data_IF_606432718564
#
_entry.id   IF_606432718564
#
_cell.length_a   1.000
_cell.length_b   1.000
_cell.length_c   1.000
_cell.angle_alpha   90.00
_cell.angle_beta   90.00
_cell.angle_gamma   90.00
#
_symmetry.space_group_name_H-M   'P 1'
#
loop_
_entity.id
_entity.type
_entity.pdbx_description
1 polymer ?
#
# COMPACT_ATOMS: atom_id res chain seq x y z
N UNK A 1 -9.60 10.33 -9.74
CA UNK A 1 -8.66 9.19 -9.39
C UNK A 1 -9.54 7.57 -8.32
N UNK A 2 -9.53 6.41 -9.08
CA UNK A 2 -10.21 5.29 -8.23
C UNK A 2 -9.40 4.90 -7.31
N UNK A 3 -9.86 4.45 -6.02
CA UNK A 3 -8.70 4.33 -4.28
C UNK A 3 -7.94 3.31 -4.53
N UNK A 4 -8.25 2.08 -5.42
CA UNK A 4 -7.10 1.15 -5.63
C UNK A 4 -6.77 1.55 -6.49
N UNK A 5 -6.30 2.86 -7.29
CA UNK A 5 -5.45 3.04 -8.42
C UNK A 5 -4.32 4.70 -7.00
N UNK A 6 -4.84 5.09 -6.12
CA UNK A 6 -4.10 5.60 -5.42
C UNK A 6 -3.51 4.71 -4.30
N UNK A 7 -4.15 3.74 -3.89
CA UNK A 7 -3.32 2.34 -3.38
C UNK A 7 -2.25 2.02 -3.80
N UNK A 8 -2.43 1.59 -5.27
CA UNK A 8 -1.26 0.85 -6.22
C UNK A 8 0.28 2.02 -6.21
N UNK A 9 -0.46 3.56 -6.53
CA UNK A 9 0.55 4.65 -6.49
C UNK A 9 1.21 4.59 -5.53
N UNK A 10 0.88 4.49 -4.02
CA UNK A 10 1.41 4.84 -2.94
C UNK A 10 1.82 3.97 -2.99
N UNK A 11 1.56 2.59 -2.92
CA UNK A 11 2.37 1.09 -2.85
C UNK A 11 4.00 1.89 -3.97
N UNK A 12 3.80 1.76 -4.77
CA UNK A 12 4.73 1.68 -6.25
C UNK A 12 5.57 2.90 -5.51
N UNK A 13 5.85 4.18 -5.03
CA UNK A 13 6.11 5.24 -4.98
C UNK A 13 6.93 4.86 -3.52
N UNK A 14 6.36 4.11 -2.72
CA UNK A 14 6.92 3.47 -1.24
C UNK A 14 8.24 2.52 -1.77
N UNK A 15 8.01 1.74 -2.83
CA UNK A 15 8.94 0.76 -2.97
C UNK A 15 10.10 1.45 -3.89
N UNK A 16 9.94 2.51 -4.96
CA UNK A 16 11.15 3.37 -5.33
C UNK A 16 12.08 3.54 -4.35
N UNK A 17 11.41 4.60 -3.09
CA UNK A 17 12.19 5.44 -2.50
C UNK A 17 12.65 4.46 -1.72
N UNK A 18 12.09 2.59 -1.04
CA UNK A 18 12.87 1.50 -0.43
C UNK A 18 14.38 1.46 -1.33
N UNK A 19 14.42 1.38 -2.72
CA UNK A 19 15.60 1.12 -3.89
C UNK A 19 15.98 2.42 -3.35
N UNK A 20 15.70 3.59 -3.52
CA UNK A 20 16.60 5.04 -3.28
C UNK A 20 17.62 4.96 -2.21
N UNK A 21 16.99 4.46 -0.71
CA UNK A 21 17.71 4.01 0.31
C UNK A 21 18.77 3.11 0.42
N UNK A 22 18.36 1.80 -0.71
CA UNK A 22 19.60 0.76 -0.31
C UNK A 22 20.26 1.36 -1.16
N UNK A 23 20.44 2.21 -2.29
CA UNK A 23 21.69 2.53 -3.02
C UNK A 23 22.28 3.82 -1.92
N UNK A 24 21.83 4.60 -1.22
CA UNK A 24 22.03 5.70 0.02
C UNK A 24 23.22 4.27 1.34
N UNK A 25 22.58 3.57 1.26
CA UNK A 25 23.06 2.46 2.32
C UNK A 25 24.33 1.97 1.76
N UNK A 26 24.61 2.22 0.36
CA UNK A 26 26.06 1.62 0.10
C UNK A 26 26.72 2.43 -0.06
N UNK A 27 26.54 3.85 -0.50
CA UNK A 27 26.98 4.96 -0.80
C UNK A 27 27.45 5.34 0.78
N UNK A 28 26.94 5.46 1.69
CA UNK A 28 27.44 5.53 3.45
C UNK A 28 27.94 4.63 4.03
N UNK A 29 27.75 3.20 3.56
CA UNK A 29 29.20 2.31 3.87
C UNK A 29 30.39 2.78 3.28
N UNK A 30 30.39 3.27 1.98
CA UNK A 30 31.80 3.28 1.31
C UNK A 30 32.35 4.15 1.86
N UNK A 31 31.74 5.15 2.60
CA UNK A 31 32.37 6.51 2.99
C UNK A 31 32.33 6.15 4.45
N UNK A 32 32.52 5.11 5.42
CA UNK A 32 32.93 4.98 6.54
C UNK A 32 31.16 5.43 7.79
N UNK A 33 30.50 6.20 7.08
CA UNK A 33 28.93 6.76 7.40
C UNK A 33 27.70 5.87 8.01
N UNK A 34 28.32 5.07 8.72
CA UNK A 34 27.72 3.79 9.38
C UNK A 34 26.40 3.94 9.89
N UNK A 35 26.47 5.38 10.94
CA UNK A 35 25.15 6.11 11.39
C UNK A 35 24.01 5.96 10.19
N UNK A 36 24.47 7.03 9.01
CA UNK A 36 23.68 7.09 8.57
C UNK A 36 23.05 6.00 7.66
N UNK A 37 24.07 5.19 6.97
CA UNK A 37 23.79 3.98 6.55
C UNK A 37 22.34 3.01 7.59
N UNK A 38 22.71 2.84 8.59
CA UNK A 38 21.75 2.62 9.87
C UNK A 38 20.50 3.26 9.81
N UNK A 39 20.54 4.65 9.60
CA UNK A 39 19.12 5.38 9.67
C UNK A 39 18.38 5.32 8.62
N UNK A 40 19.54 5.01 7.33
CA UNK A 40 18.53 4.69 6.05
C UNK A 40 17.57 2.86 6.17
N UNK A 41 18.41 2.14 6.76
CA UNK A 41 17.83 0.84 6.98
C UNK A 41 16.86 1.32 7.94
N UNK A 42 16.59 1.64 8.99
CA UNK A 42 15.54 1.84 9.75
C UNK A 42 14.26 2.59 8.87
N UNK A 43 14.37 3.71 8.14
CA UNK A 43 13.37 4.43 7.02
C UNK A 43 12.75 2.79 6.17
N UNK A 44 13.79 2.12 5.65
CA UNK A 44 13.51 0.83 4.79
C UNK A 44 12.27 0.13 5.27
N UNK A 45 12.73 -0.37 7.07
CA UNK A 45 12.27 -0.53 7.86
C UNK A 45 10.57 -0.54 7.99
N UNK A 46 10.55 1.40 8.12
CA UNK A 46 8.95 2.07 8.46
C UNK A 46 8.35 1.65 7.27
N UNK A 47 8.86 1.70 5.70
CA UNK A 47 8.20 2.00 4.72
C UNK A 47 8.03 0.58 4.08
N UNK A 48 9.13 -0.16 4.41
CA UNK A 48 8.07 -1.72 4.35
C UNK A 48 6.81 -2.08 5.20
N UNK A 49 6.73 -1.80 6.39
CA UNK A 49 5.69 -1.64 7.63
C UNK A 49 4.34 -1.40 6.55
N UNK A 50 4.38 -0.29 6.49
CA UNK A 50 3.64 1.02 5.73
C UNK A 50 3.08 0.96 4.13
N UNK A 51 4.07 -0.05 3.31
CA UNK A 51 3.26 -1.09 2.18
C UNK A 51 2.71 -2.42 2.25
N UNK A 52 2.95 -3.02 3.91
CA UNK A 52 2.23 -3.97 3.88
C UNK A 52 0.73 -3.32 4.06
N UNK A 53 0.76 -2.73 5.23
CA UNK A 53 -0.53 -2.08 5.98
C UNK A 53 -1.27 -1.42 4.30
N UNK A 54 -0.98 -0.88 3.54
CA UNK A 54 -2.07 -0.38 2.07
C UNK A 54 -1.84 -2.06 1.26
N UNK A 55 -1.15 -2.74 1.20
CA UNK A 55 -1.43 -3.83 0.52
C UNK A 55 -2.52 -4.70 1.05
N UNK A 56 -2.61 -4.76 2.19
CA UNK A 56 -4.17 -5.21 2.86
C UNK A 56 -5.06 -4.10 2.69
N UNK A 57 -4.85 -2.74 2.79
CA UNK A 57 -6.21 -2.22 2.28
C UNK A 57 -6.76 -1.95 0.75
N UNK A 58 -5.72 -2.40 -0.43
CA UNK A 58 -5.35 -3.10 -1.69
C UNK A 58 -6.58 -4.06 -1.91
N UNK A 59 -5.73 -5.22 -0.53
CA UNK A 59 -6.69 -6.07 -1.18
C UNK A 59 -8.39 -6.58 -0.37
N UNK A 60 -8.47 -5.40 0.67
CA UNK A 60 -10.06 -5.45 0.74
C UNK A 60 -10.97 -4.64 0.10
N UNK A 61 -10.07 -3.16 -0.67
CA UNK A 61 -10.62 -2.86 -1.91
C UNK A 61 -10.67 -3.29 -2.83
N UNK A 62 -9.95 -4.13 -3.27
CA UNK A 62 -10.17 -4.88 -4.09
C UNK A 62 -11.29 -6.32 -3.75
N UNK A 63 -11.55 -6.82 -2.96
CA UNK A 63 -12.59 -7.80 -2.72
C UNK A 63 -13.82 -7.55 -2.31
N UNK A 64 -14.19 -6.29 -1.84
CA UNK A 64 -15.48 -5.52 -1.83
C UNK A 64 -15.78 -5.12 -3.36
N UNK A 65 -14.72 -4.53 -3.95
CA UNK A 65 -15.25 -4.28 -5.63
C UNK A 65 -15.79 -5.70 -6.33
N UNK A 66 -15.19 -6.41 -6.29
CA UNK A 66 -15.17 -7.75 -6.22
C UNK A 66 -17.04 -8.55 -6.16
N UNK A 67 -17.69 -8.47 -4.71
CA UNK A 67 -18.46 -8.33 -3.99
C UNK A 67 -19.57 -7.27 -4.87
N UNK A 68 -19.34 -6.55 -5.09
CA UNK A 68 -20.10 -5.33 -5.81
C UNK A 68 -20.38 -5.84 -6.92
N UNK A 69 -19.82 -6.02 -7.70
CA UNK A 69 -19.93 -6.17 -8.99
C UNK A 69 -20.62 -7.77 -9.29
N UNK A 70 -20.42 -8.80 -8.02
CA UNK A 70 -21.19 -10.17 -8.20
C UNK A 70 -22.52 -9.94 -8.01
N UNK A 71 -22.96 -8.86 -6.50
CA UNK A 71 -23.81 -8.97 -6.18
C UNK A 71 -24.87 -7.72 -7.50
N UNK A 72 -24.49 -7.16 -8.04
CA UNK A 72 -25.04 -6.14 -8.93
C UNK A 72 -25.17 -7.05 -10.45
N UNK A 73 -24.59 -7.70 -10.76
CA UNK A 73 -24.65 -9.22 -11.46
C UNK A 73 -25.93 -10.09 -10.97
N UNK A 74 -26.58 -10.62 -10.08
CA UNK A 74 -27.57 -10.97 -9.72
C UNK A 74 -28.62 -10.09 -9.31
N UNK A 75 -28.68 -9.20 -9.71
CA UNK A 75 -29.39 -7.84 -9.80
C UNK A 75 -30.31 -7.49 -8.55
N UNK A 76 -29.01 -7.67 -7.44
CA UNK A 76 -29.27 -6.87 -6.24
C UNK A 76 -28.63 -5.41 -6.15
N UNK A 77 -29.88 -3.99 -5.57
CA UNK A 77 -29.63 -2.66 -5.96
C UNK A 77 -28.00 -2.50 -5.36
N UNK A 78 -26.75 -1.29 -5.75
CA UNK A 78 -26.04 -0.95 -5.15
C UNK A 78 -26.29 -0.28 -3.87
N UNK A 79 -27.90 0.42 -3.90
CA UNK A 79 -28.08 0.80 -2.57
C UNK A 79 -28.44 0.03 -1.48
N UNK A 80 -29.24 -1.40 -1.67
CA UNK A 80 -29.10 -2.19 -0.80
C UNK A 80 -27.49 -2.73 -0.25
N UNK A 81 -26.44 -2.77 -1.22
CA UNK A 81 -25.01 -3.22 -0.70
C UNK A 81 -24.54 -2.52 0.31
N UNK A 82 -24.85 -1.05 -0.32
CA UNK A 82 -24.26 0.32 0.55
C UNK A 82 -25.00 0.05 1.59
N UNK A 83 -26.27 0.11 1.79
CA UNK A 83 -26.70 0.23 3.34
C UNK A 83 -26.36 -0.85 4.71
N UNK A 84 -26.35 -2.14 3.89
CA UNK A 84 -25.36 -3.12 5.02
C UNK A 84 -24.39 -2.52 4.88
N UNK A 85 -23.31 -2.01 4.70
CA UNK A 85 -21.90 -1.91 5.16
C UNK A 85 -22.44 -0.53 6.13
N UNK A 86 -22.95 0.27 5.96
CA UNK A 86 -22.95 1.76 7.07
C UNK A 86 -23.81 0.94 8.39
N UNK A 87 -24.15 -0.42 8.52
CA UNK A 87 -24.60 -1.21 9.48
C UNK A 87 -24.13 -2.27 10.46
N UNK A 88 -22.70 -2.32 9.95
CA UNK A 88 -21.75 -2.85 10.61
C UNK A 88 -20.25 -2.05 11.13
#
# INVERSE_FOLDING_TARGET
>A
MNIVTKLELEIAAKKACIEDLQAAIKFHEQQGAYNLASECAWRIKLAQHTIKRLEVQLQDNRSFGGIIKHLTKRGIPLKVVKKIENQS
#
